data_IF_898122083008
#
_entry.id   IF_898122083008
#
_cell.length_a   1.000
_cell.length_b   1.000
_cell.length_c   1.000
_cell.angle_alpha   90.00
_cell.angle_beta   90.00
_cell.angle_gamma   90.00
#
_symmetry.space_group_name_H-M   'P 1'
#
loop_
_entity.id
_entity.type
_entity.pdbx_description
1 polymer ?
#
# COMPACT_ATOMS: atom_id res chain seq x y z
N UNK A 1 9.74 -23.68 6.80
CA UNK A 1 8.50 -23.06 6.93
C UNK A 1 7.57 -21.98 6.16
N UNK A 2 8.48 -20.77 5.82
CA UNK A 2 8.47 -19.66 5.68
C UNK A 2 8.01 -20.09 3.37
N UNK A 3 8.67 -20.58 3.09
CA UNK A 3 8.34 -21.42 1.72
C UNK A 3 7.38 -21.57 1.16
N UNK A 4 6.58 -22.49 2.08
CA UNK A 4 5.09 -22.70 2.21
C UNK A 4 4.21 -21.60 2.24
N UNK A 5 4.17 -20.92 2.99
CA UNK A 5 3.41 -19.66 3.24
C UNK A 5 3.44 -18.78 1.75
N UNK A 6 4.55 -18.45 0.99
CA UNK A 6 4.42 -17.37 0.12
C UNK A 6 3.62 -18.33 -0.98
N UNK A 7 3.00 -19.46 -1.47
CA UNK A 7 2.05 -20.05 -2.25
C UNK A 7 0.81 -20.57 -1.37
N UNK A 8 -0.49 -19.56 -1.37
CA UNK A 8 -1.24 -19.87 -0.89
C UNK A 8 -2.52 -21.03 -1.10
N UNK A 9 -2.69 -21.70 -0.40
CA UNK A 9 -4.13 -22.74 -0.96
C UNK A 9 -4.95 -21.98 -0.63
N UNK A 10 -6.32 -23.00 -1.57
CA UNK A 10 -7.63 -22.54 -2.07
C UNK A 10 -8.37 -21.87 -0.09
N UNK A 11 -8.02 -22.45 0.48
CA UNK A 11 -8.03 -22.28 1.99
C UNK A 11 -7.86 -20.63 2.59
N UNK A 12 -6.42 -21.02 2.26
CA UNK A 12 -6.04 -19.21 2.71
C UNK A 12 -6.28 -18.08 1.59
N UNK A 13 -7.02 -18.41 0.71
CA UNK A 13 -7.15 -17.53 -0.84
C UNK A 13 -9.20 -17.09 0.18
N UNK A 14 -9.52 -17.95 0.02
CA UNK A 14 -10.47 -17.79 1.02
C UNK A 14 -10.47 -16.91 2.15
N UNK A 15 -9.78 -16.90 3.07
CA UNK A 15 -9.60 -16.28 4.50
C UNK A 15 -9.53 -15.17 3.94
N UNK A 16 -8.13 -14.90 2.99
CA UNK A 16 -7.95 -13.45 2.25
C UNK A 16 -8.91 -12.88 1.56
N UNK A 17 -9.77 -12.96 1.26
CA UNK A 17 -10.96 -12.75 0.34
C UNK A 17 -11.57 -12.65 1.33
N UNK A 18 -12.30 -13.01 2.72
CA UNK A 18 -13.00 -13.02 3.67
C UNK A 18 -12.75 -11.34 4.26
N UNK A 19 -11.39 -11.79 5.09
CA UNK A 19 -10.37 -10.21 5.28
C UNK A 19 -11.06 -8.79 4.14
N UNK A 20 -10.49 -8.87 3.39
CA UNK A 20 -10.63 -7.93 1.80
C UNK A 20 -11.97 -7.86 1.73
N UNK A 21 -12.85 -8.41 2.12
CA UNK A 21 -14.54 -8.38 2.07
C UNK A 21 -14.91 -7.21 3.18
N UNK A 22 -13.97 -7.82 4.05
CA UNK A 22 -14.61 -6.93 5.56
C UNK A 22 -13.95 -5.52 5.49
N UNK A 23 -12.54 -5.55 5.19
CA UNK A 23 -11.86 -4.67 5.09
C UNK A 23 -13.18 -3.46 3.78
N UNK A 24 -12.92 -4.03 3.06
CA UNK A 24 -13.70 -2.88 1.84
C UNK A 24 -14.70 -2.44 2.55
N UNK A 25 -15.85 -3.31 3.27
CA UNK A 25 -17.33 -3.20 3.65
C UNK A 25 -16.76 -1.42 5.15
N UNK A 26 -15.44 -2.05 5.69
CA UNK A 26 -15.40 -1.22 6.51
C UNK A 26 -14.89 0.18 6.07
N UNK A 27 -14.06 0.53 4.99
CA UNK A 27 -13.41 1.21 4.14
C UNK A 27 -15.00 2.18 3.70
N UNK A 28 -15.92 1.53 3.18
CA UNK A 28 -16.99 1.93 2.82
C UNK A 28 -17.96 2.49 3.85
N UNK A 29 -18.12 2.01 5.30
CA UNK A 29 -18.41 2.65 6.12
C UNK A 29 -17.97 3.85 6.72
N UNK A 30 -16.23 3.48 6.70
CA UNK A 30 -15.49 5.05 6.89
C UNK A 30 -15.90 6.49 5.18
N UNK A 31 -15.94 5.79 4.54
CA UNK A 31 -16.32 6.25 3.02
C UNK A 31 -17.84 7.23 3.48
N UNK A 32 -18.86 6.55 3.83
CA UNK A 32 -20.01 7.04 3.81
C UNK A 32 -20.27 7.95 5.15
N UNK A 33 -19.46 7.96 5.99
CA UNK A 33 -19.59 8.78 6.87
C UNK A 33 -18.73 10.02 7.12
N UNK A 34 -17.70 10.22 6.53
CA UNK A 34 -16.41 11.35 6.63
C UNK A 34 -16.38 12.18 6.64
N UNK A 35 -17.67 13.34 6.13
CA UNK A 35 -18.03 14.49 6.01
C UNK A 35 -18.42 15.06 7.29
N UNK A 36 -18.65 13.94 8.23
CA UNK A 36 -19.29 13.90 10.00
C UNK A 36 -18.17 13.89 10.93
N UNK A 37 -17.20 13.58 10.58
CA UNK A 37 -15.72 12.77 11.29
C UNK A 37 -15.33 14.18 11.59
N UNK A 38 -14.23 14.77 13.01
CA UNK A 38 -13.67 15.96 13.23
C UNK A 38 -12.55 15.38 13.55
N UNK A 39 -11.69 14.22 13.64
CA UNK A 39 -10.60 14.14 13.94
C UNK A 39 -10.15 12.74 13.13
N UNK A 40 -8.98 12.34 13.31
CA UNK A 40 -8.42 11.34 12.68
C UNK A 40 -8.78 10.13 13.66
N UNK A 41 -8.69 10.00 14.76
CA UNK A 41 -9.52 8.83 15.85
C UNK A 41 -10.59 8.50 15.08
N UNK A 42 -11.34 9.52 15.13
CA UNK A 42 -12.91 9.02 14.67
C UNK A 42 -12.78 8.08 13.53
N UNK A 43 -12.12 8.57 12.15
CA UNK A 43 -11.57 7.23 11.31
C UNK A 43 -11.59 6.13 11.44
N UNK A 44 -10.30 5.88 12.61
CA UNK A 44 -10.15 4.92 13.23
C UNK A 44 -11.04 3.77 13.89
N UNK A 45 -11.67 4.50 14.74
CA UNK A 45 -12.78 3.97 15.45
C UNK A 45 -13.53 3.44 14.83
N UNK A 46 -14.35 4.11 14.04
CA UNK A 46 -15.69 4.04 12.75
C UNK A 46 -14.58 2.54 12.07
N UNK A 47 -13.79 2.91 11.51
CA UNK A 47 -13.35 1.45 10.93
C UNK A 47 -13.15 -0.12 11.50
N UNK A 48 -12.44 0.22 13.14
CA UNK A 48 -12.50 -1.22 13.80
C UNK A 48 -13.70 -1.44 14.04
N UNK A 49 -14.84 -0.78 14.40
CA UNK A 49 -16.20 -0.35 15.01
C UNK A 49 -16.49 -1.62 13.64
N UNK A 50 -16.47 -1.00 12.33
CA UNK A 50 -17.28 -1.71 11.18
C UNK A 50 -16.65 -3.12 11.04
N UNK A 51 -15.55 -3.50 11.09
CA UNK A 51 -15.23 -4.46 11.39
C UNK A 51 -15.69 -5.45 12.20
N UNK A 52 -15.30 -5.34 13.50
CA UNK A 52 -16.13 -5.61 14.47
C UNK A 52 -17.46 -6.36 14.40
N UNK A 53 -18.07 -5.19 13.99
CA UNK A 53 -19.84 -5.68 13.41
C UNK A 53 -20.18 -6.88 12.33
N UNK A 54 -19.04 -6.99 11.63
CA UNK A 54 -18.69 -8.07 10.59
C UNK A 54 -18.44 -9.00 10.88
N UNK A 55 -17.95 -9.79 12.10
CA UNK A 55 -16.97 -10.43 13.03
C UNK A 55 -15.74 -10.89 12.98
N UNK A 56 -15.14 -9.70 12.73
CA UNK A 56 -13.99 -9.82 13.52
C UNK A 56 -13.25 -8.91 14.67
N UNK A 57 -12.45 -9.07 15.23
CA UNK A 57 -12.05 -8.08 16.25
C UNK A 57 -10.51 -7.63 16.30
N UNK A 58 -10.14 -8.44 15.55
CA UNK A 58 -8.51 -7.90 15.27
C UNK A 58 -8.61 -7.60 13.97
N UNK A 59 -7.57 -6.24 14.20
CA UNK A 59 -7.19 -5.77 12.93
C UNK A 59 -5.61 -6.17 12.88
N UNK A 60 -5.12 -6.26 11.08
CA UNK A 60 -3.84 -6.94 10.74
C UNK A 60 -2.90 -5.85 11.17
N UNK A 61 -2.92 -4.56 11.41
CA UNK A 61 -2.09 -3.94 11.82
C UNK A 61 -2.86 -2.52 12.61
N UNK A 62 -1.73 -1.68 12.92
CA UNK A 62 -2.65 -0.75 13.63
C UNK A 62 -2.97 0.52 12.32
N UNK A 63 -4.20 1.09 12.34
CA UNK A 63 -4.91 1.83 11.64
C UNK A 63 -4.00 2.96 11.15
N UNK A 64 -4.01 3.48 9.96
CA UNK A 64 -3.07 4.78 9.41
C UNK A 64 -4.11 5.42 8.94
N UNK A 65 -4.93 6.99 10.05
CA UNK A 65 -5.41 7.84 9.53
C UNK A 65 -4.82 8.88 9.36
N UNK A 66 -4.27 9.53 7.94
CA UNK A 66 -3.14 10.72 8.21
C UNK A 66 -4.55 11.76 7.08
N UNK A 67 -4.76 12.85 8.04
CA UNK A 67 -5.23 13.72 7.51
C UNK A 67 -4.66 15.02 6.73
N UNK A 68 -4.35 15.73 5.70
CA UNK A 68 -3.29 16.91 5.25
C UNK A 68 -2.02 16.48 5.01
N UNK A 69 -1.26 16.65 5.66
CA UNK A 69 0.38 16.57 5.81
C UNK A 69 0.76 15.32 6.40
N UNK A 70 -0.13 14.85 7.96
CA UNK A 70 0.08 13.77 7.91
C UNK A 70 0.25 12.15 6.73
N UNK A 71 -1.01 12.43 5.86
CA UNK A 71 -0.75 11.60 4.97
C UNK A 71 0.49 10.94 4.01
N UNK A 72 1.34 12.24 4.31
CA UNK A 72 2.69 12.07 3.56
C UNK A 72 3.27 11.18 4.49
N UNK A 73 3.08 10.97 5.97
CA UNK A 73 4.25 9.29 6.64
C UNK A 73 3.52 8.53 6.75
N UNK A 74 4.20 7.77 6.07
CA UNK A 74 3.76 6.20 5.50
C UNK A 74 3.32 5.39 6.63
N UNK A 75 3.64 5.82 7.94
CA UNK A 75 3.81 4.83 8.78
C UNK A 75 3.00 5.30 10.25
N UNK A 76 1.62 6.61 9.63
CA UNK A 76 1.49 7.21 10.80
C UNK A 76 0.77 6.84 11.66
N UNK A 77 0.61 7.12 12.75
CA UNK A 77 0.15 5.96 13.66
C UNK A 77 -0.37 6.92 15.34
N UNK A 78 -0.18 8.28 15.43
CA UNK A 78 -0.80 8.97 16.27
C UNK A 78 -2.28 9.41 16.19
N UNK A 79 -2.93 9.36 15.05
CA UNK A 79 -4.27 9.62 14.43
C UNK A 79 -4.53 10.46 14.96
N UNK A 80 -4.69 11.66 15.99
CA UNK A 80 -4.76 12.65 17.06
C UNK A 80 -5.19 13.85 16.35
N UNK A 81 -4.34 14.00 15.03
CA UNK A 81 -5.01 15.44 14.11
C UNK A 81 -7.09 15.74 13.92
N UNK A 82 -6.78 16.83 13.79
CA UNK A 82 -8.28 17.39 13.52
C UNK A 82 -8.05 17.24 12.39
N UNK A 83 -9.12 17.17 11.54
CA UNK A 83 -9.78 16.72 10.34
C UNK A 83 -9.78 18.17 9.51
N UNK A 84 -10.13 19.07 10.46
CA UNK A 84 -10.52 20.54 9.67
C UNK A 84 -9.61 21.41 9.29
N UNK A 85 -9.52 21.88 7.70
CA UNK A 85 -8.50 22.41 7.27
C UNK A 85 -7.97 21.58 6.20
N UNK A 86 -7.54 20.27 6.47
CA UNK A 86 -7.22 19.50 5.67
C UNK A 86 -7.87 19.21 4.06
N UNK A 87 -7.54 18.69 3.20
CA UNK A 87 -8.17 18.77 2.11
C UNK A 87 -8.76 17.19 1.32
N UNK A 88 -7.67 16.29 2.42
CA UNK A 88 -8.15 14.69 2.47
C UNK A 88 -7.48 14.19 3.28
N UNK A 89 -7.79 12.76 3.38
CA UNK A 89 -7.05 11.81 4.72
C UNK A 89 -7.01 10.62 3.36
N UNK A 90 -5.91 10.11 4.08
CA UNK A 90 -5.16 8.83 3.68
C UNK A 90 -5.62 7.72 4.82
N UNK A 91 -6.27 6.43 4.14
CA UNK A 91 -6.66 5.78 5.38
C UNK A 91 -6.39 4.18 5.07
N UNK A 92 -4.87 3.97 5.86
CA UNK A 92 -4.82 2.61 5.33
C UNK A 92 -5.05 1.52 6.50
N UNK A 93 -5.94 0.68 6.12
CA UNK A 93 -6.12 -0.05 7.35
C UNK A 93 -7.00 -1.40 6.73
N UNK A 94 -6.67 -2.57 7.17
CA UNK A 94 -7.17 -3.74 7.22
C UNK A 94 -7.65 -4.49 8.25
N UNK A 95 -8.33 -5.30 8.31
CA UNK A 95 -8.96 -6.59 9.50
C UNK A 95 -7.84 -8.02 9.11
N UNK A 96 -7.71 -8.22 10.16
CA UNK A 96 -7.55 -10.31 9.54
C UNK A 96 -8.73 -10.73 10.06
N UNK A 97 -8.38 -11.99 9.36
CA UNK A 97 -9.85 -12.95 9.52
C UNK A 97 -9.02 -14.59 9.62
N UNK A 98 -9.24 -15.16 10.68
CA UNK A 98 -8.91 -15.95 10.96
C UNK A 98 -7.32 -16.48 11.09
N UNK A 99 -6.88 -15.76 11.11
CA UNK A 99 -4.81 -15.42 10.88
C UNK A 99 -5.06 -14.58 9.75
N UNK A 100 -5.47 -14.45 8.77
CA UNK A 100 -4.83 -14.27 7.40
C UNK A 100 -4.95 -12.30 7.67
N UNK A 101 -4.40 -11.77 6.69
CA UNK A 101 -4.33 -9.99 7.17
C UNK A 101 -5.15 -9.84 5.86
N UNK A 102 -5.57 -8.68 5.94
CA UNK A 102 -5.76 -8.05 4.97
C UNK A 102 -5.09 -6.58 4.60
N UNK A 103 -4.92 -5.69 3.76
CA UNK A 103 -4.07 -4.58 3.36
C UNK A 103 -5.17 -3.62 2.13
N UNK A 104 -5.65 -2.53 3.10
CA UNK A 104 -6.14 -1.85 1.83
C UNK A 104 -6.24 0.06 2.36
N UNK A 105 -5.09 0.71 1.10
CA UNK A 105 -5.20 1.90 1.64
C UNK A 105 -6.38 2.80 0.69
N UNK A 106 -7.08 3.85 1.18
CA UNK A 106 -7.76 4.91 0.04
C UNK A 106 -7.68 6.13 0.77
N UNK A 107 -7.79 6.58 -0.24
CA UNK A 107 -7.44 8.16 -0.10
C UNK A 107 -8.86 8.98 -0.37
N UNK A 108 -9.04 9.68 0.44
CA UNK A 108 -10.78 10.38 0.32
C UNK A 108 -10.72 11.76 0.46
N UNK A 109 -11.70 12.61 -0.01
CA UNK A 109 -11.72 14.17 -0.29
C UNK A 109 -12.80 14.33 0.91
N UNK A 110 -12.06 14.79 1.78
CA UNK A 110 -12.55 16.09 3.22
C UNK A 110 -13.86 16.74 2.78
N UNK A 111 -13.69 17.29 1.89
CA UNK A 111 -14.72 18.25 1.14
C UNK A 111 -15.67 17.70 0.26
N UNK A 112 -15.77 15.65 0.71
CA UNK A 112 -16.61 14.93 -0.36
C UNK A 112 -16.37 15.46 -2.32
N UNK A 113 -15.65 16.12 -2.39
CA UNK A 113 -14.78 16.09 -3.64
C UNK A 113 -13.02 16.52 -3.80
N UNK A 114 -12.57 16.42 -4.75
CA UNK A 114 -11.10 16.58 -4.68
C UNK A 114 -10.79 17.67 -5.39
N UNK A 115 -10.27 18.59 -4.59
CA UNK A 115 -9.50 19.82 -5.65
C UNK A 115 -8.73 19.63 -6.70
N UNK A 116 -9.02 20.09 -7.81
CA UNK A 116 -8.57 19.93 -9.75
C UNK A 116 -6.91 19.53 -8.95
N UNK A 117 -5.72 19.95 -8.40
CA UNK A 117 -4.97 19.43 -8.24
C UNK A 117 -4.85 18.07 -7.26
N UNK A 118 -5.55 17.85 -6.62
CA UNK A 118 -5.34 16.77 -5.94
C UNK A 118 -6.51 15.60 -6.69
N UNK A 119 -7.45 15.67 -7.22
CA UNK A 119 -7.20 15.13 -8.34
C UNK A 119 -6.48 14.96 -9.73
N UNK A 120 -5.96 15.33 -9.96
CA UNK A 120 -4.65 15.15 -10.79
C UNK A 120 -3.34 14.54 -10.04
N UNK A 121 -3.24 14.44 -8.77
CA UNK A 121 -2.21 13.58 -8.75
C UNK A 121 -2.70 12.33 -7.76
N UNK A 122 -4.21 12.34 -7.56
CA UNK A 122 -4.62 10.73 -7.47
C UNK A 122 -5.15 10.19 -9.10
N UNK A 123 -5.15 10.52 -9.98
CA UNK A 123 -4.99 10.34 -11.39
C UNK A 123 -3.86 9.47 -11.76
N UNK A 124 -2.84 10.10 -11.31
CA UNK A 124 -1.61 9.54 -11.34
C UNK A 124 -1.59 8.12 -10.70
N UNK A 125 -1.92 8.25 -9.53
CA UNK A 125 -1.67 7.10 -8.56
C UNK A 125 -2.42 5.87 -9.03
N UNK A 126 -3.40 6.05 -9.33
CA UNK A 126 -4.46 5.67 -9.92
C UNK A 126 -4.28 4.76 -11.16
N UNK A 127 -3.61 5.42 -12.06
CA UNK A 127 -3.78 4.86 -13.73
C UNK A 127 -2.25 4.25 -13.20
N UNK A 128 -0.89 4.44 -12.02
CA UNK A 128 0.13 3.62 -11.77
C UNK A 128 -0.60 2.04 -10.71
N UNK A 129 -1.86 2.15 -10.14
CA UNK A 129 -2.14 0.70 -9.62
C UNK A 129 -3.06 0.02 -10.55
N UNK A 130 -3.69 0.58 -11.54
CA UNK A 130 -4.68 -0.10 -12.69
C UNK A 130 -3.38 -0.51 -14.33
N UNK A 131 -2.41 0.42 -14.38
CA UNK A 131 -1.13 -0.54 -15.07
C UNK A 131 -0.22 -1.39 -14.87
N UNK A 132 -0.74 -1.42 -13.32
CA UNK A 132 0.41 -2.82 -12.61
C UNK A 132 -0.33 -3.68 -12.61
N UNK A 133 -1.38 -3.74 -12.22
CA UNK A 133 -2.91 -4.72 -11.73
C UNK A 133 -2.79 -5.39 -13.46
N UNK A 134 -3.06 -5.02 -14.39
CA UNK A 134 -3.08 -5.65 -15.40
C UNK A 134 -1.31 -6.47 -15.98
N UNK A 135 -0.62 -5.77 -15.42
CA UNK A 135 0.55 -6.42 -16.17
C UNK A 135 0.84 -7.78 -14.87
N UNK A 136 0.52 -8.29 -13.80
CA UNK A 136 0.59 -9.42 -13.16
C UNK A 136 -0.28 -10.83 -13.56
N UNK A 137 1.11 -11.35 -13.86
CA UNK A 137 0.79 -12.73 -14.37
C UNK A 137 1.93 -13.62 -14.17
N UNK A 138 1.99 -14.81 -13.93
CA UNK A 138 2.29 -16.16 -13.58
C UNK A 138 3.86 -15.72 -14.81
N UNK A 139 5.17 -15.53 -14.34
CA UNK A 139 6.26 -15.18 -15.05
C UNK A 139 6.49 -13.67 -15.36
N UNK A 140 5.86 -12.75 -14.26
CA UNK A 140 6.09 -11.47 -14.36
C UNK A 140 6.98 -11.14 -13.50
N UNK A 141 8.13 -10.41 -13.38
CA UNK A 141 9.14 -9.86 -12.78
C UNK A 141 8.70 -8.79 -11.64
N UNK A 142 9.03 -8.85 -10.35
CA UNK A 142 7.67 -7.74 -9.34
C UNK A 142 8.68 -6.58 -9.78
N UNK A 143 9.82 -6.80 -9.51
CA UNK A 143 10.94 -5.50 -9.47
C UNK A 143 10.63 -4.17 -11.05
N UNK A 144 10.07 -5.15 -12.40
CA UNK A 144 10.14 -4.43 -12.87
C UNK A 144 8.30 -3.70 -13.01
N UNK A 145 7.48 -4.15 -12.56
CA UNK A 145 6.43 -3.62 -11.99
C UNK A 145 6.96 -2.13 -11.34
N UNK A 146 7.49 -2.49 -10.30
CA UNK A 146 8.13 -1.33 -9.35
C UNK A 146 8.55 -0.07 -10.45
N UNK A 147 9.58 -0.54 -11.34
CA UNK A 147 9.80 0.56 -11.87
C UNK A 147 9.20 1.15 -13.12
N UNK A 148 8.16 0.02 -13.31
CA UNK A 148 6.92 0.50 -14.05
C UNK A 148 5.79 1.76 -13.69
N UNK A 149 5.53 1.32 -12.25
CA UNK A 149 5.11 2.25 -11.18
C UNK A 149 5.55 3.67 -11.91
N UNK A 150 6.89 3.81 -11.41
CA UNK A 150 7.65 4.63 -10.97
C UNK A 150 8.06 5.49 -12.21
N UNK A 151 7.94 4.87 -13.81
CA UNK A 151 8.03 5.38 -14.71
C UNK A 151 6.68 6.26 -15.77
N UNK A 152 5.43 5.54 -14.98
CA UNK A 152 4.17 6.53 -14.82
C UNK A 152 4.12 7.62 -13.95
N UNK A 153 4.75 7.81 -12.88
CA UNK A 153 4.79 8.56 -11.83
C UNK A 153 5.50 9.74 -12.46
N UNK A 154 6.88 9.48 -13.30
CA UNK A 154 7.89 10.43 -13.79
C UNK A 154 6.69 11.25 -14.93
N UNK A 155 6.14 10.80 -15.39
CA UNK A 155 5.78 11.08 -16.26
C UNK A 155 4.30 12.24 -16.33
N UNK A 156 3.22 11.63 -15.06
CA UNK A 156 2.28 12.51 -14.58
C UNK A 156 3.10 13.81 -13.83
N UNK A 157 3.97 13.32 -12.96
CA UNK A 157 4.49 14.52 -12.26
C UNK A 157 5.37 15.65 -13.15
N UNK A 158 5.89 15.28 -14.74
CA UNK A 158 5.86 16.15 -15.35
C UNK A 158 5.56 17.03 -15.83
N UNK A 159 4.12 16.19 -16.22
CA UNK A 159 2.58 16.55 -16.74
C UNK A 159 1.95 17.40 -15.88
N UNK A 160 2.45 17.64 -14.70
CA UNK A 160 1.52 18.52 -13.72
C UNK A 160 3.17 19.62 -13.44
N UNK A 161 3.99 19.76 -14.30
CA UNK A 161 5.13 21.11 -14.02
C UNK A 161 6.11 20.75 -12.35
N UNK A 162 5.60 19.67 -11.76
CA UNK A 162 6.45 19.20 -10.21
C UNK A 162 7.68 18.87 -10.45
N UNK A 163 7.74 17.91 -11.58
CA UNK A 163 9.34 17.79 -11.96
C UNK A 163 9.47 18.40 -13.10
N UNK A 164 10.47 19.02 -13.49
CA UNK A 164 11.13 19.83 -14.64
C UNK A 164 12.38 19.34 -14.90
N UNK A 165 12.45 19.39 -16.45
CA UNK A 165 14.22 19.14 -16.90
C UNK A 165 13.40 17.68 -18.26
N UNK A 166 14.92 16.85 -18.60
CA UNK A 166 14.46 16.23 -19.46
C UNK A 166 14.49 14.44 -18.72
N UNK A 167 13.33 13.92 -19.34
CA UNK A 167 12.53 12.71 -18.88
C UNK A 167 13.96 11.73 -18.30
N UNK A 168 14.92 11.53 -19.38
CA UNK A 168 15.60 10.87 -19.19
C UNK A 168 16.81 11.09 -17.99
N UNK A 169 17.32 12.33 -17.57
CA UNK A 169 18.15 12.85 -16.64
C UNK A 169 17.46 13.05 -15.05
N UNK A 170 16.54 12.96 -15.04
CA UNK A 170 15.74 12.10 -14.01
C UNK A 170 15.22 10.98 -13.64
N UNK A 171 15.39 10.16 -14.91
CA UNK A 171 15.03 9.20 -14.32
C UNK A 171 16.40 8.48 -14.02
N UNK A 172 17.27 8.78 -14.39
CA UNK A 172 18.92 8.18 -13.96
C UNK A 172 19.21 8.50 -12.73
N UNK A 173 18.74 10.01 -12.59
CA UNK A 173 18.75 10.17 -10.61
C UNK A 173 17.70 9.82 -10.22
N UNK A 174 16.96 8.98 -10.61
CA UNK A 174 16.39 8.37 -8.88
C UNK A 174 15.01 9.48 -8.89
N UNK A 175 15.17 10.64 -9.19
CA UNK A 175 14.73 11.71 -8.89
C UNK A 175 13.08 10.68 -8.00
N UNK A 176 12.26 10.57 -8.69
CA UNK A 176 10.87 9.97 -8.40
C UNK A 176 10.82 8.88 -7.06
N UNK A 177 11.97 8.78 -6.67
CA UNK A 177 12.14 8.38 -4.99
C UNK A 177 11.90 8.83 -4.20
N UNK A 178 12.05 10.56 -4.56
CA UNK A 178 11.68 11.66 -3.27
C UNK A 178 10.09 11.68 -3.11
N UNK A 179 9.20 10.99 -4.31
CA UNK A 179 7.68 10.70 -4.65
C UNK A 179 7.06 9.59 -4.09
N UNK A 180 8.16 8.73 -4.32
CA UNK A 180 7.56 7.40 -4.14
C UNK A 180 8.70 6.48 -3.72
N UNK A 181 8.77 6.35 -2.31
CA UNK A 181 9.80 6.23 -1.66
C UNK A 181 9.93 4.68 -1.16
N UNK A 182 8.43 4.06 -1.25
CA UNK A 182 8.19 2.65 -0.76
C UNK A 182 8.39 1.88 -2.29
N UNK A 183 8.72 0.33 -1.68
CA UNK A 183 7.83 -0.74 -2.32
C UNK A 183 6.82 -0.53 -2.71
N UNK A 184 6.62 -1.02 -4.24
CA UNK A 184 4.96 -0.98 -4.84
C UNK A 184 4.05 -1.87 -4.19
N UNK A 185 4.77 -2.58 -2.55
CA UNK A 185 3.83 -3.58 -2.09
C UNK A 185 5.02 -4.35 -1.79
N UNK A 186 3.81 -5.70 -0.96
CA UNK A 186 4.96 -6.78 -0.62
C UNK A 186 3.45 -8.41 -0.61
N UNK A 187 4.11 -9.28 -0.06
CA UNK A 187 3.38 -10.21 0.09
C UNK A 187 2.15 -10.14 1.13
N UNK A 188 1.29 -10.77 1.25
CA UNK A 188 0.32 -10.67 2.66
C UNK A 188 -0.07 -12.25 2.51
N UNK A 189 -0.93 -12.64 4.04
CA UNK A 189 -0.74 -13.83 4.47
C UNK A 189 -0.95 -13.90 5.97
N UNK A 190 -0.36 -14.62 6.14
CA UNK A 190 -0.67 -15.15 7.86
C UNK A 190 0.13 -13.72 8.92
N UNK A 191 0.69 -12.39 8.08
CA UNK A 191 1.45 -11.18 8.72
C UNK A 191 0.70 -10.22 7.14
N UNK A 192 0.71 -9.12 7.77
CA UNK A 192 0.76 -8.42 6.41
C UNK A 192 1.80 -7.90 5.75
N UNK A 193 2.78 -7.96 6.41
CA UNK A 193 4.30 -8.20 5.67
C UNK A 193 4.69 -9.79 5.76
N UNK A 194 3.85 -10.59 4.79
CA UNK A 194 4.26 -11.45 5.12
C UNK A 194 5.89 -12.57 4.28
N UNK A 195 5.66 -13.35 4.81
CA UNK A 195 7.23 -13.78 4.51
C UNK A 195 7.67 -14.01 2.98
N UNK A 196 8.83 -13.87 2.40
CA UNK A 196 9.32 -13.80 0.78
C UNK A 196 9.86 -15.63 0.66
N UNK A 197 9.73 -16.10 1.58
CA UNK A 197 10.77 -17.51 1.10
C UNK A 197 11.87 -17.50 1.32
N UNK A 198 12.68 -16.37 1.41
CA UNK A 198 13.86 -15.95 0.63
C UNK A 198 14.12 -15.33 -0.23
N UNK A 199 13.33 -14.65 -0.97
CA UNK A 199 13.15 -13.64 -2.38
C UNK A 199 12.76 -12.86 -2.07
N UNK A 200 13.20 -11.16 -2.19
CA UNK A 200 12.99 -10.32 -1.80
C UNK A 200 12.24 -9.81 -3.50
N UNK A 201 11.00 -9.11 -3.32
CA UNK A 201 10.62 -8.98 -4.60
C UNK A 201 11.06 -7.69 -5.06
N UNK A 202 12.12 -6.96 -4.65
CA UNK A 202 12.40 -5.70 -5.24
C UNK A 202 14.21 -6.55 -5.50
N UNK A 203 14.17 -7.76 -5.61
CA UNK A 203 15.57 -7.99 -6.41
C UNK A 203 15.19 -8.16 -8.10
N UNK A 204 16.45 -7.35 -8.30
CA UNK A 204 16.79 -7.22 -9.97
C UNK A 204 16.73 -8.29 -10.53
N UNK A 205 17.02 -9.63 -10.04
CA UNK A 205 17.18 -10.73 -10.72
C UNK A 205 16.60 -12.28 -10.09
N UNK A 206 15.78 -12.47 -10.59
CA UNK A 206 15.32 -13.42 -10.07
C UNK A 206 16.29 -15.44 -10.70
N UNK A 207 16.32 -16.15 -9.76
CA UNK A 207 17.72 -17.31 -9.82
C UNK A 207 16.83 -17.95 -10.55
N UNK A 208 17.29 -18.29 -12.08
CA UNK A 208 16.63 -19.39 -12.40
C UNK A 208 16.85 -20.62 -12.18
N UNK A 209 16.47 -21.41 -11.15
CA UNK A 209 16.68 -23.26 -10.83
C UNK A 209 15.48 -23.61 -10.10
N UNK A 210 15.35 -25.24 -10.73
CA UNK A 210 14.00 -25.64 -9.80
C UNK A 210 12.91 -25.61 -10.89
N UNK A 211 12.93 -26.16 -12.26
CA UNK A 211 11.82 -26.41 -12.86
C UNK A 211 12.39 -28.12 -13.68
N UNK A 212 12.82 -28.91 -13.02
CA UNK A 212 12.63 -30.03 -13.80
C UNK A 212 12.79 -31.29 -12.65
N UNK A 213 11.65 -32.02 -13.25
CA UNK A 213 11.00 -33.19 -12.85
C UNK A 213 9.16 -32.85 -12.17
N UNK A 214 8.22 -33.75 -12.36
CA UNK A 214 7.19 -33.44 -11.67
C UNK A 214 5.82 -32.65 -13.35
N UNK A 215 5.48 -34.09 -13.82
CA UNK A 215 3.92 -34.65 -14.25
C UNK A 215 3.13 -34.14 -13.05
N UNK A 216 2.07 -33.30 -14.02
CA UNK A 216 0.56 -32.99 -13.42
C UNK A 216 1.18 -32.50 -11.85
N UNK A 217 1.34 -30.94 -11.62
CA UNK A 217 0.84 -30.08 -11.18
C UNK A 217 0.24 -28.53 -11.83
N UNK A 218 -1.18 -28.28 -11.44
CA UNK A 218 -2.02 -27.36 -11.98
C UNK A 218 -1.82 -25.91 -10.70
N UNK A 219 -0.45 -25.42 -10.66
CA UNK A 219 -0.16 -24.94 -9.85
C UNK A 219 0.34 -23.37 -9.69
N UNK A 220 0.07 -22.74 -9.89
CA UNK A 220 0.85 -21.11 -10.20
C UNK A 220 1.66 -20.82 -9.39
N UNK A 221 2.86 -21.20 -8.65
CA UNK A 221 4.07 -21.12 -7.86
C UNK A 221 5.11 -20.51 -8.22
N UNK A 222 5.59 -19.31 -7.78
CA UNK A 222 7.10 -18.64 -8.40
C UNK A 222 8.07 -19.17 -7.46
N UNK A 223 9.32 -19.74 -7.89
CA UNK A 223 10.42 -20.62 -6.83
C UNK A 223 11.73 -20.48 -7.57
N UNK A 224 12.98 -20.78 -6.27
CA UNK A 224 13.27 -21.30 -5.35
C UNK A 224 14.48 -21.01 -4.35
N UNK A 225 14.80 -20.05 -3.48
CA UNK A 225 16.01 -19.74 -3.04
C UNK A 225 16.88 -18.90 -1.76
N UNK A 226 16.18 -18.30 -0.76
CA UNK A 226 17.10 -17.82 0.40
C UNK A 226 17.39 -17.09 0.92
N UNK A 227 17.80 -16.99 2.35
CA UNK A 227 18.36 -16.07 3.19
C UNK A 227 17.51 -14.55 3.80
N UNK A 228 17.21 -14.81 5.18
CA UNK A 228 16.73 -14.37 6.08
C UNK A 228 17.51 -12.97 6.32
N UNK A 229 16.67 -11.84 6.80
CA UNK A 229 16.94 -10.49 7.63
C UNK A 229 15.81 -9.82 8.14
N UNK A 230 15.82 -9.67 9.13
CA UNK A 230 14.76 -8.66 9.69
C UNK A 230 15.28 -7.19 9.99
N UNK A 231 14.64 -6.19 9.66
CA UNK A 231 15.15 -4.71 9.99
C UNK A 231 14.08 -3.94 10.82
N UNK A 232 14.23 -3.54 11.77
CA UNK A 232 13.69 -2.73 12.48
C UNK A 232 14.01 -1.19 12.14
N UNK A 233 12.25 -0.62 12.18
CA UNK A 233 12.54 0.57 11.40
C UNK A 233 12.86 1.90 12.15
N UNK A 234 13.59 2.86 11.26
CA UNK A 234 14.01 3.87 11.94
C UNK A 234 12.94 5.15 11.06
N UNK A 235 12.10 5.98 12.35
CA UNK A 235 11.63 6.70 12.45
C UNK A 235 12.48 7.91 11.46
N UNK A 236 11.95 8.72 10.61
CA UNK A 236 12.02 9.83 10.00
C UNK A 236 12.02 11.63 11.29
N UNK A 237 12.83 11.99 11.99
CA UNK A 237 12.55 12.95 12.69
C UNK A 237 11.47 14.10 11.97
N UNK A 238 10.26 14.32 12.50
CA UNK A 238 9.71 15.46 11.97
C UNK A 238 10.39 16.98 12.23
N UNK A 239 11.08 17.38 10.83
CA UNK A 239 11.35 18.83 10.95
C UNK A 239 10.24 19.67 10.83
N UNK A 240 10.87 20.75 12.39
CA UNK A 240 9.72 21.50 12.75
C UNK A 240 9.94 23.07 11.58
N UNK A 241 8.51 23.04 10.63
CA UNK A 241 8.57 24.55 9.93
C UNK A 241 8.14 25.51 11.05
N UNK A 242 9.12 26.35 11.39
CA UNK A 242 8.72 27.72 12.48
C UNK A 242 7.85 28.39 11.50
N UNK A 243 7.11 29.17 12.53
CA UNK A 243 6.00 30.05 12.51
C UNK A 243 6.71 31.38 12.58
N UNK A 244 7.28 32.31 11.63
CA UNK A 244 7.97 33.06 11.78
C UNK A 244 8.35 34.27 10.84
N UNK A 245 6.91 35.42 10.56
CA UNK A 245 7.26 36.80 10.46
C UNK A 245 7.94 37.02 8.59
N UNK A 246 7.45 37.57 7.90
CA UNK A 246 7.48 38.95 7.72
C UNK A 246 6.47 39.35 6.70
#
# INVERSE_FOLDING_TARGET
MDRARVVKTDYEVAMIRRANDVSSAAHRSVAGRLLRLTNERDVEALFQAACHMRGTRSQAYGAIAGAGANAATLHYVDNDAPLVGSQLVLVDAGCEWDCYASDVTRTMPLSGSFSPRAAAVHAIVQRMQEECIARVRPGAVYYHLHLHAAAVALTGLLQLGILRGHRDDIARAGTVAAFFPHGLGHHVGLEVHDVDGGFPLLAPSHPRRFLAGGRHARGTGCHGGGAQGRRRYQQCPRGDLDQGQA
#
